data_IF_319976143630
#
_entry.id   IF_319976143630
#
_cell.length_a   1.000
_cell.length_b   1.000
_cell.length_c   1.000
_cell.angle_alpha   90.00
_cell.angle_beta   90.00
_cell.angle_gamma   90.00
#
_symmetry.space_group_name_H-M   'P 1'
#
loop_
_entity.id
_entity.type
_entity.pdbx_description
1 polymer ?
#
# COMPACT_ATOMS: atom_id res chain seq x y z
N UNK A 1 15.56 -5.36 -6.67
CA UNK A 1 15.98 -4.34 -5.62
C UNK A 1 15.02 -5.28 -4.17
N UNK A 2 16.11 -5.46 -3.47
CA UNK A 2 15.96 -6.13 -2.16
C UNK A 2 14.51 -5.36 -1.09
N UNK A 3 13.89 -6.40 -0.41
CA UNK A 3 12.71 -6.01 0.24
C UNK A 3 13.50 -4.68 1.05
N UNK A 4 14.10 -4.83 2.08
CA UNK A 4 14.70 -4.15 2.62
C UNK A 4 15.04 -2.81 2.22
N UNK A 5 15.41 -2.39 0.53
CA UNK A 5 15.64 -1.67 -0.04
C UNK A 5 14.67 -0.65 -0.27
N UNK A 6 13.50 -1.48 -0.87
CA UNK A 6 12.06 -1.15 -1.18
C UNK A 6 11.52 -0.41 -0.10
N UNK A 7 11.68 -1.06 1.53
CA UNK A 7 10.78 -0.02 2.28
C UNK A 7 11.49 1.01 2.68
N UNK A 8 12.59 1.13 2.65
CA UNK A 8 13.38 2.29 3.28
C UNK A 8 12.92 3.09 1.83
N UNK A 9 13.26 3.33 0.89
CA UNK A 9 12.45 4.10 0.02
C UNK A 9 11.18 4.48 0.39
N UNK A 10 10.22 3.76 0.32
CA UNK A 10 8.81 3.93 0.80
C UNK A 10 8.78 4.53 1.85
N UNK A 11 9.28 4.13 3.03
CA UNK A 11 9.39 5.52 3.98
C UNK A 11 10.32 6.42 3.60
N UNK A 12 10.99 6.62 2.97
CA UNK A 12 11.84 7.98 2.78
C UNK A 12 10.66 8.74 2.06
N UNK A 13 10.21 8.08 1.30
CA UNK A 13 8.94 8.60 0.54
C UNK A 13 7.75 9.53 1.45
N UNK A 14 7.67 9.11 2.56
CA UNK A 14 6.22 9.54 3.54
C UNK A 14 7.00 9.96 4.31
N UNK A 15 7.79 10.24 4.85
CA UNK A 15 8.41 11.06 5.76
C UNK A 15 8.74 12.38 5.00
N UNK A 16 8.78 12.36 3.58
CA UNK A 16 8.95 13.66 2.79
C UNK A 16 7.54 14.03 1.97
N UNK A 17 6.52 13.34 2.54
CA UNK A 17 5.72 14.00 2.39
C UNK A 17 4.49 14.89 3.68
N UNK A 18 5.10 13.70 4.35
CA UNK A 18 4.92 14.96 5.91
C UNK A 18 5.20 16.15 5.98
N UNK A 19 7.11 15.80 5.58
CA UNK A 19 7.64 17.17 6.06
C UNK A 19 7.17 18.54 4.95
N UNK A 20 7.08 18.04 3.70
CA UNK A 20 6.53 19.08 2.65
C UNK A 20 4.72 19.36 3.52
N UNK A 21 4.16 18.38 4.13
CA UNK A 21 2.39 19.12 4.20
C UNK A 21 2.10 19.53 5.40
N UNK A 22 3.58 19.38 6.66
CA UNK A 22 3.50 19.76 7.61
C UNK A 22 2.56 18.71 8.63
N UNK A 23 2.95 17.77 8.08
CA UNK A 23 2.25 16.18 9.06
C UNK A 23 3.15 15.59 9.49
N UNK A 24 2.93 14.88 10.14
CA UNK A 24 3.47 13.83 11.48
C UNK A 24 2.98 12.60 11.06
N UNK A 25 4.42 11.98 10.58
CA UNK A 25 3.89 10.63 9.99
C UNK A 25 4.04 9.76 11.31
N UNK A 26 3.05 9.64 12.12
CA UNK A 26 3.15 8.45 12.96
C UNK A 26 2.22 7.29 13.05
N UNK A 27 2.09 6.34 13.86
CA UNK A 27 1.42 5.20 14.55
C UNK A 27 -0.39 5.53 13.17
N UNK A 28 -0.80 6.54 14.05
CA UNK A 28 -1.80 6.95 14.05
C UNK A 28 -1.85 7.13 12.25
N UNK A 29 -1.61 8.01 11.79
CA UNK A 29 -1.47 8.37 10.43
C UNK A 29 -1.65 7.25 9.50
N UNK A 30 -0.49 6.60 10.08
CA UNK A 30 -0.15 4.93 9.06
C UNK A 30 -1.03 4.52 9.00
N UNK A 31 -1.67 3.80 10.38
CA UNK A 31 -2.85 3.06 10.40
C UNK A 31 -4.32 3.10 9.55
N UNK A 32 -4.43 5.08 9.60
CA UNK A 32 -5.88 5.30 9.13
C UNK A 32 -5.60 5.67 7.44
N UNK A 33 -4.39 6.12 7.36
CA UNK A 33 -3.98 6.10 5.76
C UNK A 33 -3.65 4.81 4.53
N UNK A 34 -3.60 3.69 5.81
CA UNK A 34 -3.50 2.03 5.15
C UNK A 34 -5.42 2.12 5.11
N UNK A 35 -6.32 2.44 5.55
CA UNK A 35 -7.65 2.05 5.66
C UNK A 35 -8.23 2.90 4.56
N UNK A 36 -7.75 3.96 4.15
CA UNK A 36 -7.64 4.93 3.18
C UNK A 36 -7.42 4.28 2.43
N UNK A 37 -6.37 3.68 2.02
CA UNK A 37 -5.70 3.16 0.40
C UNK A 37 -6.53 1.97 0.65
N UNK A 38 -6.79 1.14 1.03
CA UNK A 38 -7.93 -0.42 1.29
C UNK A 38 -8.99 0.67 0.33
N UNK A 39 -9.57 1.61 0.66
CA UNK A 39 -10.65 1.53 0.03
C UNK A 39 -10.78 2.20 -1.10
N UNK A 40 -9.69 3.10 -1.65
CA UNK A 40 -9.45 3.19 -2.66
C UNK A 40 -8.81 2.02 -3.65
N UNK A 41 -8.32 1.07 -3.00
CA UNK A 41 -8.72 -0.03 -4.08
C UNK A 41 -9.70 -0.50 -4.27
N UNK A 42 -9.94 -0.40 -3.24
CA UNK A 42 -11.96 -0.99 -3.39
C UNK A 42 -13.15 -0.53 -4.91
N UNK A 43 -12.76 0.92 -5.01
CA UNK A 43 -13.10 1.58 -5.65
C UNK A 43 -12.52 1.38 -6.73
N UNK A 44 -11.30 1.19 -7.37
CA UNK A 44 -10.79 0.61 -8.53
C UNK A 44 -10.69 -0.71 -8.93
N UNK A 45 -11.05 -1.71 -7.93
CA UNK A 45 -11.87 -2.60 -8.24
C UNK A 45 -13.43 -2.31 -9.29
N UNK A 46 -13.60 -1.70 -8.45
CA UNK A 46 -15.30 -1.53 -8.62
C UNK A 46 -15.36 -1.33 -10.42
N UNK A 47 -14.12 0.12 -10.65
CA UNK A 47 -14.71 0.78 -11.77
C UNK A 47 -13.49 -0.17 -12.61
N UNK A 48 -12.98 -0.88 -12.14
CA UNK A 48 -12.41 -2.22 -13.07
C UNK A 48 -13.56 -3.20 -13.42
N UNK A 49 -14.20 -3.61 -13.02
CA UNK A 49 -15.54 -4.57 -13.09
C UNK A 49 -16.89 -3.53 -14.01
N UNK A 50 -16.72 -2.34 -14.02
CA UNK A 50 -17.69 -1.77 -14.51
C UNK A 50 -18.91 -1.95 -14.24
N UNK A 51 -18.86 -1.68 -12.24
CA UNK A 51 -19.58 -1.41 -11.50
C UNK A 51 -20.04 -0.43 -10.74
N UNK A 52 -19.73 0.52 -11.55
CA UNK A 52 -19.58 2.42 -11.05
C UNK A 52 -20.71 3.00 -11.57
N UNK A 53 -20.25 4.30 -11.45
CA UNK A 53 -21.19 4.94 -12.76
C UNK A 53 -21.16 5.47 -13.43
N UNK A 54 -21.63 5.40 -15.17
CA UNK A 54 -20.71 5.62 -16.49
C UNK A 54 -20.06 6.28 -16.76
N UNK A 55 -19.81 8.03 -15.85
CA UNK A 55 -19.09 9.02 -15.73
C UNK A 55 -17.85 8.12 -15.48
N UNK A 56 -17.69 7.56 -14.83
CA UNK A 56 -16.36 6.35 -14.02
C UNK A 56 -15.52 5.86 -14.80
N UNK A 57 -16.60 5.36 -15.56
CA UNK A 57 -15.34 4.22 -16.39
C UNK A 57 -13.99 4.82 -17.47
N UNK A 58 -13.44 3.31 -17.14
CA UNK A 58 -12.29 3.63 -17.58
C UNK A 58 -11.84 2.67 -18.98
N UNK A 59 -11.28 2.45 -19.50
CA UNK A 59 -10.52 1.48 -20.32
C UNK A 59 -10.32 0.35 -19.66
N UNK A 60 -10.36 -0.96 -20.09
CA UNK A 60 -9.34 -1.78 -19.35
C UNK A 60 -8.17 -1.87 -18.95
N UNK A 61 -7.49 -1.45 -20.10
CA UNK A 61 -5.97 -0.82 -19.89
C UNK A 61 -6.16 0.25 -18.07
N UNK A 62 -6.70 1.34 -18.61
CA UNK A 62 -7.07 2.55 -17.92
C UNK A 62 -6.83 2.01 -16.60
N UNK A 63 -7.85 0.77 -16.35
CA UNK A 63 -8.29 0.72 -14.70
C UNK A 63 -7.60 0.17 -14.17
N UNK A 64 -6.97 -1.28 -15.10
CA UNK A 64 -5.55 -1.95 -14.86
C UNK A 64 -4.48 -1.50 -13.96
N UNK A 65 -4.26 -0.21 -14.95
CA UNK A 65 -3.23 0.79 -14.15
C UNK A 65 -3.62 1.71 -13.07
N UNK A 66 -4.46 1.70 -13.09
CA UNK A 66 -5.22 2.09 -11.57
C UNK A 66 -5.44 1.28 -10.61
N UNK A 67 -5.89 0.18 -10.91
CA UNK A 67 -5.36 -1.27 -9.53
C UNK A 67 -4.29 -1.16 -9.26
N UNK A 68 -2.79 -1.11 -10.54
CA UNK A 68 -1.73 -1.70 -9.75
C UNK A 68 -1.32 -0.40 -8.94
N UNK A 69 -1.82 0.97 -9.13
CA UNK A 69 -1.47 1.90 -8.43
C UNK A 69 -1.53 1.84 -7.28
N UNK A 70 -3.34 1.73 -6.75
CA UNK A 70 -3.92 1.68 -5.39
C UNK A 70 -3.05 0.31 -4.63
N UNK A 71 -3.13 -0.34 -5.72
CA UNK A 71 -2.56 -1.59 -4.72
C UNK A 71 -1.08 -1.68 -4.29
N UNK A 72 -0.37 -0.49 -4.85
CA UNK A 72 1.19 -0.38 -4.49
C UNK A 72 0.76 0.81 -3.01
N UNK A 73 0.11 1.68 -3.05
CA UNK A 73 -0.20 2.25 -2.38
C UNK A 73 -0.77 1.77 -1.03
N UNK A 74 -1.47 1.05 -1.47
CA UNK A 74 -1.97 -0.40 0.21
C UNK A 74 -0.17 -0.94 0.44
N UNK A 75 0.23 -1.48 -0.53
CA UNK A 75 1.44 -1.78 0.08
C UNK A 75 2.31 -1.10 0.54
N UNK A 76 2.46 -0.25 0.14
CA UNK A 76 3.55 0.96 0.73
C UNK A 76 3.21 1.50 2.10
N UNK A 77 1.96 1.58 2.64
CA UNK A 77 1.30 1.81 3.84
C UNK A 77 1.38 0.82 4.57
N UNK A 78 1.28 -0.70 4.06
CA UNK A 78 1.96 -1.23 5.24
C UNK A 78 3.04 -1.33 5.46
N UNK A 79 4.39 -0.97 4.83
CA UNK A 79 5.20 -0.94 4.81
C UNK A 79 5.83 -0.02 5.85
N UNK A 80 5.22 1.05 5.96
CA UNK A 80 5.22 2.04 6.93
C UNK A 80 5.05 1.96 8.19
N UNK A 81 3.60 0.94 8.46
CA UNK A 81 3.27 0.84 9.64
C UNK A 81 4.35 -0.21 10.36
N UNK A 82 4.87 -1.15 9.20
CA UNK A 82 5.76 -2.23 10.18
C UNK A 82 6.87 -1.08 10.21
N UNK A 83 7.54 0.12 9.70
CA UNK A 83 8.51 0.90 9.66
C UNK A 83 8.28 1.24 11.58
N UNK A 84 7.16 1.98 11.25
CA UNK A 84 6.54 2.32 12.68
C UNK A 84 6.58 1.81 14.18
N UNK A 85 5.70 0.26 13.82
CA UNK A 85 5.87 -0.22 14.86
C UNK A 85 7.12 -1.22 14.93
N UNK A 86 8.12 -0.98 14.37
CA UNK A 86 9.34 -1.96 14.68
C UNK A 86 9.13 -3.11 14.76
N UNK A 87 8.26 -3.09 13.38
CA UNK A 87 8.24 -5.00 12.88
C UNK A 87 9.35 -5.42 12.11
N UNK A 88 9.29 -6.44 12.15
CA UNK A 88 10.92 -6.91 10.34
C UNK A 88 9.90 -8.06 10.18
N UNK A 89 8.92 -7.40 9.35
CA UNK A 89 8.03 -7.44 8.16
C UNK A 89 9.14 -8.75 7.00
N UNK A 90 9.76 -8.58 6.59
CA UNK A 90 10.24 -9.31 5.61
C UNK A 90 10.38 -10.94 6.66
N UNK A 91 11.53 -10.69 8.03
CA UNK A 91 11.33 -12.18 8.86
C UNK A 91 10.14 -12.73 9.29
N UNK A 92 8.66 -12.04 9.16
CA UNK A 92 6.97 -11.64 9.45
C UNK A 92 6.98 -13.23 8.14
N UNK A 93 7.28 -12.74 7.17
CA UNK A 93 6.70 -13.40 5.75
C UNK A 93 7.36 -14.97 5.58
N UNK A 94 8.80 -14.65 5.69
CA UNK A 94 9.28 -15.91 6.45
C UNK A 94 8.76 -16.87 7.29
N UNK A 95 8.67 -16.65 8.42
CA UNK A 95 7.74 -17.44 9.55
C UNK A 95 6.71 -17.53 9.21
N UNK A 96 5.83 -16.66 8.29
CA UNK A 96 4.43 -17.30 8.29
C UNK A 96 4.25 -17.65 7.06
N UNK A 97 4.91 -17.86 5.92
CA UNK A 97 4.33 -17.92 4.52
C UNK A 97 5.51 -18.84 3.99
N UNK A 98 6.48 -18.94 4.42
CA UNK A 98 7.82 -20.22 3.92
C UNK A 98 7.97 -21.02 4.76
N UNK A 99 8.25 -20.97 6.16
CA UNK A 99 8.90 -21.54 7.24
C UNK A 99 7.43 -22.57 6.88
N UNK A 100 7.78 -24.03 7.11
CA UNK A 100 6.88 -25.06 7.19
C UNK A 100 5.88 -24.78 5.98
N UNK A 101 6.31 -24.98 4.98
CA UNK A 101 5.41 -24.42 4.24
C UNK A 101 5.84 -26.19 3.46
N UNK A 102 4.92 -27.06 3.48
CA UNK A 102 4.33 -28.62 3.14
C UNK A 102 4.01 -29.36 1.48
N UNK A 103 5.08 -28.25 0.79
CA UNK A 103 4.53 -28.30 -0.69
C UNK A 103 3.03 -28.04 -0.62
#
# INVERSE_FOLDING_TARGET
>A
MDFKLLQEKIVKNAEGYGKHYGIKIDEDFALLKLYEEVGEFAQAILIHRNKCRPEKRLSEAESKNELAKELADVVGMALVNAHLLDIDLEAAFEEKWFKNKQG
#
